data_IF_270428266413
#
_entry.id   IF_270428266413
#
_cell.length_a   1.000
_cell.length_b   1.000
_cell.length_c   1.000
_cell.angle_alpha   90.00
_cell.angle_beta   90.00
_cell.angle_gamma   90.00
#
_symmetry.space_group_name_H-M   'P 1'
#
loop_
_entity.id
_entity.type
_entity.pdbx_description
1 polymer ?
#
# COMPACT_ATOMS: atom_id res chain seq x y z
N UNK A 1 17.63 49.80 42.06
CA UNK A 1 18.54 48.73 41.80
C UNK A 1 17.73 48.26 40.52
N UNK A 2 18.45 48.58 39.26
CA UNK A 2 17.65 47.73 38.43
C UNK A 2 17.20 46.08 37.76
N UNK A 3 16.09 46.24 37.00
CA UNK A 3 15.36 45.19 36.27
C UNK A 3 15.98 44.49 35.40
N UNK A 4 15.81 43.87 35.39
CA UNK A 4 15.90 43.14 33.58
C UNK A 4 15.97 41.81 34.19
N UNK A 5 14.62 41.43 33.38
CA UNK A 5 13.95 40.80 31.83
C UNK A 5 14.36 39.25 31.69
N UNK A 6 13.29 38.36 32.11
CA UNK A 6 13.32 37.28 31.50
C UNK A 6 13.34 37.32 30.30
N UNK A 7 13.88 36.04 29.53
CA UNK A 7 14.10 35.99 27.75
C UNK A 7 13.03 34.68 28.29
N UNK A 8 11.91 34.51 27.53
CA UNK A 8 10.84 33.63 26.91
C UNK A 8 11.37 33.41 25.54
N UNK A 9 11.78 32.25 25.35
CA UNK A 9 12.42 31.99 23.88
C UNK A 9 11.10 31.16 23.27
N UNK A 10 10.07 32.02 22.56
CA UNK A 10 8.79 30.91 22.17
C UNK A 10 9.83 30.54 20.58
N UNK A 11 9.47 28.73 20.48
CA UNK A 11 10.13 28.59 19.01
C UNK A 11 8.68 28.35 18.53
N UNK A 12 8.48 28.91 17.96
CA UNK A 12 7.58 29.20 16.83
C UNK A 12 7.79 27.11 16.27
N UNK A 13 7.32 26.15 16.65
CA UNK A 13 7.64 24.61 15.59
C UNK A 13 6.57 24.80 14.36
N UNK A 14 7.44 24.79 13.50
CA UNK A 14 7.35 24.51 12.33
C UNK A 14 6.46 23.29 12.20
N UNK A 15 5.01 23.17 11.96
CA UNK A 15 4.37 22.24 12.13
C UNK A 15 4.29 21.73 10.48
N UNK A 16 4.74 20.53 9.74
CA UNK A 16 4.67 20.30 8.46
C UNK A 16 3.59 20.20 8.27
N UNK A 17 3.20 20.61 7.80
CA UNK A 17 1.52 20.70 6.78
C UNK A 17 1.91 20.00 5.45
N UNK A 18 2.65 18.84 5.69
CA UNK A 18 3.13 18.41 4.28
C UNK A 18 2.19 16.99 3.88
N UNK A 19 1.50 16.46 4.87
CA UNK A 19 0.39 15.43 4.77
C UNK A 19 -1.24 15.50 4.03
N UNK A 20 -1.60 16.52 4.62
CA UNK A 20 -3.10 16.81 4.42
C UNK A 20 -3.07 17.55 3.35
N UNK A 21 -2.08 18.38 2.63
CA UNK A 21 -1.84 18.99 0.90
C UNK A 21 -1.78 17.86 0.08
N UNK A 22 -0.97 16.22 0.28
CA UNK A 22 -1.05 15.72 -0.44
C UNK A 22 -2.10 14.35 -0.82
N UNK A 23 -2.63 14.22 0.69
CA UNK A 23 -3.85 13.22 0.74
C UNK A 23 -5.13 14.19 -0.60
N UNK A 24 -5.42 15.58 -0.20
CA UNK A 24 -6.77 15.71 -1.24
C UNK A 24 -6.32 16.02 -2.54
N UNK A 25 -4.69 16.25 -3.03
CA UNK A 25 -4.15 16.07 -4.70
C UNK A 25 -3.96 14.49 -4.74
N UNK A 26 -4.61 13.37 -4.69
CA UNK A 26 -4.74 11.90 -4.81
C UNK A 26 -6.66 11.82 -5.14
N UNK A 27 -6.77 12.35 -4.21
CA UNK A 27 -8.30 12.10 -4.45
C UNK A 27 -8.81 12.55 -6.22
N UNK A 28 -8.03 13.97 -6.25
CA UNK A 28 -9.04 14.52 -7.43
C UNK A 28 -8.30 14.08 -8.47
N UNK A 29 -6.71 13.47 -8.63
CA UNK A 29 -5.83 13.04 -9.65
C UNK A 29 -6.54 12.03 -10.33
N UNK A 30 -6.53 11.81 -12.06
CA UNK A 30 -7.14 10.90 -12.77
C UNK A 30 -6.27 9.83 -12.30
N UNK A 31 -6.78 8.16 -12.42
CA UNK A 31 -6.70 7.23 -12.13
C UNK A 31 -5.57 6.62 -13.41
N UNK A 32 -5.50 7.33 -14.68
CA UNK A 32 -4.25 7.35 -15.55
C UNK A 32 -2.98 8.04 -15.09
N UNK A 33 -3.62 8.90 -14.55
CA UNK A 33 -1.97 9.68 -14.10
C UNK A 33 -1.50 9.25 -12.84
N UNK A 34 -2.75 8.37 -11.74
CA UNK A 34 -1.62 7.53 -10.69
C UNK A 34 -1.13 6.39 -11.37
N UNK A 35 -1.43 5.78 -12.40
CA UNK A 35 -1.00 4.72 -13.22
C UNK A 35 0.69 5.03 -13.48
N UNK A 36 0.97 6.21 -14.55
CA UNK A 36 1.73 6.97 -15.04
C UNK A 36 2.89 7.61 -13.77
N UNK A 37 2.48 8.14 -13.04
CA UNK A 37 2.93 8.54 -11.44
C UNK A 37 3.71 7.49 -10.34
N UNK A 38 2.93 6.56 -10.66
CA UNK A 38 3.43 5.63 -9.50
C UNK A 38 4.24 5.33 -8.89
N UNK A 39 5.72 5.42 -9.85
CA UNK A 39 6.98 5.35 -9.21
C UNK A 39 7.46 6.24 -8.33
N UNK A 40 6.75 7.74 -8.06
CA UNK A 40 7.06 8.72 -7.43
C UNK A 40 5.95 9.24 -6.22
N UNK A 41 4.91 8.58 -6.90
CA UNK A 41 3.66 8.70 -5.26
C UNK A 41 3.73 8.04 -4.32
N UNK A 42 2.96 8.46 -3.20
CA UNK A 42 3.20 8.04 -2.03
C UNK A 42 2.34 6.33 -2.09
N UNK A 43 2.54 5.31 -1.43
CA UNK A 43 2.09 4.63 -1.58
C UNK A 43 0.83 4.25 -1.38
N UNK A 44 0.21 5.18 -0.68
CA UNK A 44 -1.66 5.30 -0.51
C UNK A 44 -2.17 5.62 -2.08
N UNK A 45 -1.65 6.39 -2.90
CA UNK A 45 -2.51 6.11 -3.75
C UNK A 45 -2.38 5.07 -4.86
N UNK A 46 -1.58 4.03 -4.57
CA UNK A 46 -2.06 2.85 -5.08
C UNK A 46 -2.98 2.31 -4.31
N UNK A 47 -3.48 2.30 -3.29
CA UNK A 47 -4.76 1.99 -2.98
C UNK A 47 -5.93 3.05 -3.28
N UNK A 48 -5.61 4.01 -3.57
CA UNK A 48 -6.96 4.75 -4.00
C UNK A 48 -7.05 4.22 -5.33
N UNK A 49 -6.32 3.95 -6.26
CA UNK A 49 -6.18 3.70 -7.69
C UNK A 49 -7.18 1.78 -7.55
N UNK A 50 -6.64 0.97 -6.42
CA UNK A 50 -7.28 -0.18 -6.39
C UNK A 50 -8.88 0.13 -6.20
N UNK A 51 -9.26 1.01 -5.09
CA UNK A 51 -10.16 0.83 -4.74
C UNK A 51 -11.18 1.74 -6.29
N UNK A 52 -10.89 2.70 -6.79
CA UNK A 52 -11.32 3.01 -8.12
C UNK A 52 -11.60 2.23 -8.80
N UNK A 53 -10.43 1.18 -9.38
CA UNK A 53 -10.69 -0.16 -10.54
C UNK A 53 -11.53 -1.20 -10.06
N UNK A 54 -11.74 -1.58 -8.64
CA UNK A 54 -12.95 -2.03 -7.75
C UNK A 54 -14.55 -1.94 -8.00
N UNK A 55 -14.77 -0.68 -7.92
CA UNK A 55 -15.47 0.17 -8.01
C UNK A 55 -16.08 0.41 -9.71
N UNK A 56 -15.03 0.53 -10.49
CA UNK A 56 -15.15 0.26 -11.99
C UNK A 56 -15.45 -1.47 -12.27
N UNK A 57 -15.20 -2.53 -11.83
CA UNK A 57 -15.78 -4.07 -11.85
C UNK A 57 -14.28 -4.58 -12.49
N UNK A 58 -13.15 -3.71 -12.92
CA UNK A 58 -11.92 -3.74 -12.75
C UNK A 58 -11.26 -4.51 -11.94
N UNK A 59 -11.88 -5.75 -10.73
CA UNK A 59 -11.50 -6.42 -10.17
C UNK A 59 -9.71 -7.41 -9.64
N UNK A 60 -9.80 -7.69 -11.31
CA UNK A 60 -8.11 -8.53 -11.17
C UNK A 60 -7.09 -7.38 -11.45
N UNK A 61 -7.56 -6.08 -12.16
CA UNK A 61 -6.44 -4.90 -12.12
C UNK A 61 -6.83 -4.47 -10.67
N UNK A 62 -7.48 -4.11 -10.19
CA UNK A 62 -7.43 -3.65 -8.45
C UNK A 62 -6.78 -4.39 -7.99
N UNK A 63 -6.75 -5.90 -7.60
CA UNK A 63 -5.83 -6.68 -6.94
C UNK A 63 -4.48 -6.30 -7.39
N UNK A 64 -4.39 -6.24 -8.11
CA UNK A 64 -2.59 -5.95 -8.63
C UNK A 64 -2.56 -4.64 -8.22
N UNK A 65 -2.96 -3.45 -8.33
CA UNK A 65 -2.61 -2.26 -7.87
C UNK A 65 -2.86 -2.15 -6.17
N UNK A 66 -3.55 -2.95 -5.43
CA UNK A 66 -3.61 -3.15 -4.06
C UNK A 66 -2.52 -3.84 -3.58
N UNK A 67 -1.44 -4.98 -4.53
CA UNK A 67 -0.91 -5.75 -3.82
C UNK A 67 0.70 -4.90 -4.13
N UNK A 68 0.30 -4.19 -5.52
CA UNK A 68 1.78 -3.13 -5.54
C UNK A 68 1.78 -2.14 -4.38
N UNK A 69 0.53 -0.92 -4.25
CA UNK A 69 0.65 -0.37 -3.22
C UNK A 69 1.14 -0.89 -2.03
N UNK A 70 0.58 -2.31 -1.02
CA UNK A 70 0.64 -2.72 -0.28
C UNK A 70 2.33 -3.47 0.20
N UNK A 71 2.99 -3.75 -0.90
CA UNK A 71 4.62 -3.98 -0.78
C UNK A 71 5.13 -2.61 -0.56
N UNK A 72 4.88 -2.12 -1.11
CA UNK A 72 5.60 -0.29 -1.69
C UNK A 72 5.20 0.60 -0.08
N UNK A 73 4.14 0.04 0.40
CA UNK A 73 3.83 0.79 1.60
C UNK A 73 4.84 -0.17 3.18
N UNK A 74 4.47 -1.52 2.81
CA UNK A 74 5.33 -2.28 3.77
C UNK A 74 6.74 -1.42 3.95
N UNK A 75 7.47 -1.60 2.59
CA UNK A 75 8.98 -1.19 2.18
C UNK A 75 9.00 0.51 3.26
N UNK A 76 8.21 1.33 2.53
CA UNK A 76 8.04 2.48 3.25
C UNK A 76 8.16 2.23 5.24
N UNK A 77 7.47 1.32 5.44
CA UNK A 77 7.19 1.65 6.99
C UNK A 77 8.65 0.43 7.53
N UNK A 78 8.98 0.17 6.72
CA UNK A 78 10.49 -0.91 6.99
C UNK A 78 11.89 -0.16 7.52
N UNK A 79 11.76 0.88 6.63
CA UNK A 79 13.05 1.95 7.05
C UNK A 79 12.89 3.07 8.21
N UNK A 80 13.82 2.79 8.89
CA UNK A 80 14.07 3.61 10.19
C UNK A 80 13.56 5.09 10.74
N UNK A 81 12.75 5.52 8.88
CA UNK A 81 12.27 7.02 9.00
C UNK A 81 10.74 6.98 8.51
N UNK A 82 10.21 5.84 8.72
CA UNK A 82 8.87 5.85 9.17
C UNK A 82 7.84 6.45 9.49
N UNK A 83 7.03 7.35 8.68
CA UNK A 83 6.39 8.39 9.80
C UNK A 83 5.18 7.50 10.67
N UNK A 84 4.74 7.54 11.58
CA UNK A 84 3.97 7.33 12.86
C UNK A 84 2.68 7.36 12.38
N UNK A 85 2.06 8.29 11.48
CA UNK A 85 0.73 8.48 10.28
C UNK A 85 0.92 7.41 9.64
N UNK A 86 1.99 7.17 8.46
CA UNK A 86 2.23 6.44 8.00
C UNK A 86 1.62 5.38 8.17
N UNK A 87 1.59 4.66 9.74
CA UNK A 87 1.15 3.16 10.04
C UNK A 87 -0.47 3.53 9.92
N UNK A 88 -0.95 4.66 10.53
CA UNK A 88 -1.99 4.39 10.79
C UNK A 88 -2.86 4.37 9.07
N UNK A 89 -2.49 4.97 8.85
CA UNK A 89 -3.02 5.45 7.57
C UNK A 89 -3.19 4.25 6.52
N UNK A 90 -1.70 3.30 6.50
CA UNK A 90 -1.86 2.10 6.03
C UNK A 90 -2.66 0.76 6.66
N UNK A 91 -2.89 0.69 7.79
CA UNK A 91 -3.69 -0.06 8.82
C UNK A 91 -5.29 0.48 7.90
N UNK A 92 -5.55 2.06 7.82
CA UNK A 92 -6.96 2.13 7.50
C UNK A 92 -6.96 1.84 6.24
N UNK A 93 -6.32 2.00 5.38
CA UNK A 93 -6.35 1.54 3.92
C UNK A 93 -6.40 -0.38 3.90
N UNK A 94 -5.63 -0.65 4.45
CA UNK A 94 -5.58 -2.47 4.76
C UNK A 94 -7.20 -2.59 4.88
N UNK A 95 -7.63 -1.79 5.89
CA UNK A 95 -9.24 -2.34 5.78
C UNK A 95 -10.00 -1.92 5.06
N UNK A 96 -10.34 -0.23 4.64
CA UNK A 96 -11.12 0.11 3.86
C UNK A 96 -11.09 -0.57 2.30
N UNK A 97 -9.73 -0.81 1.94
CA UNK A 97 -9.94 -1.23 0.52
C UNK A 97 -8.98 -2.72 0.29
N UNK A 98 -8.39 -2.82 1.47
CA UNK A 98 -7.20 -3.69 1.12
C UNK A 98 -8.06 -4.99 1.33
N UNK A 99 -9.50 -4.91 2.38
CA UNK A 99 -10.35 -6.08 2.85
C UNK A 99 -11.10 -6.16 1.62
N UNK A 100 -12.03 -5.38 0.58
CA UNK A 100 -12.93 -5.75 0.21
C UNK A 100 -12.13 -6.48 -1.45
N UNK A 101 -10.75 -5.67 -2.17
CA UNK A 101 -9.91 -6.43 -2.91
C UNK A 101 -9.53 -7.54 -2.83
N UNK A 102 -9.38 -8.14 -1.77
CA UNK A 102 -8.93 -9.43 -1.27
C UNK A 102 -9.96 -10.35 -1.03
N UNK A 103 -11.43 -10.33 -0.90
CA UNK A 103 -12.43 -10.80 -0.83
C UNK A 103 -12.88 -11.12 -1.81
N UNK A 104 -12.80 -9.95 -2.73
CA UNK A 104 -12.60 -10.52 -4.45
C UNK A 104 -11.91 -11.04 -4.93
N UNK A 105 -10.62 -11.09 -4.75
CA UNK A 105 -9.53 -11.74 -5.35
C UNK A 105 -9.45 -13.03 -5.30
N UNK A 106 -9.63 -13.45 -3.41
CA UNK A 106 -9.74 -15.10 -3.17
C UNK A 106 -10.68 -15.74 -4.01
N UNK A 107 -11.26 -15.39 -4.62
CA UNK A 107 -12.71 -16.05 -5.52
C UNK A 107 -11.71 -16.85 -6.25
N UNK A 108 -10.55 -16.39 -6.71
CA UNK A 108 -9.86 -17.25 -7.79
C UNK A 108 -8.57 -17.42 -7.08
N UNK A 109 -8.09 -18.28 -6.45
CA UNK A 109 -6.33 -18.85 -5.76
C UNK A 109 -5.44 -18.37 -6.90
N UNK A 110 -5.52 -18.60 -8.09
CA UNK A 110 -4.74 -18.51 -9.41
C UNK A 110 -4.49 -17.08 -9.59
N UNK A 111 -5.59 -16.31 -9.89
CA UNK A 111 -5.81 -15.04 -9.98
C UNK A 111 -4.72 -13.84 -8.88
N UNK A 112 -5.27 -14.57 -7.45
CA UNK A 112 -4.72 -14.22 -6.74
C UNK A 112 -3.44 -14.10 -6.36
N UNK A 113 -2.61 -15.41 -6.85
CA UNK A 113 -1.44 -15.71 -6.87
C UNK A 113 -0.89 -14.56 -7.88
N UNK A 114 -1.32 -14.86 -9.22
CA UNK A 114 -1.06 -13.72 -10.16
C UNK A 114 -0.72 -12.12 -10.14
N UNK A 115 -1.69 -11.36 -9.21
CA UNK A 115 -1.64 -10.60 -8.62
C UNK A 115 -0.58 -10.57 -7.95
N UNK A 116 -0.13 -10.80 -6.86
CA UNK A 116 0.97 -11.15 -6.08
C UNK A 116 2.06 -11.01 -6.79
N UNK A 117 2.48 -11.76 -7.84
CA UNK A 117 3.45 -11.80 -8.91
C UNK A 117 3.64 -10.83 -9.83
N UNK A 118 2.27 -9.93 -10.41
CA UNK A 118 2.46 -8.65 -11.20
C UNK A 118 2.65 -7.98 -10.00
N UNK A 119 2.57 -7.52 -8.82
CA UNK A 119 2.85 -6.68 -7.91
C UNK A 119 4.59 -6.57 -7.51
N UNK A 120 5.14 -7.88 -7.78
CA UNK A 120 6.60 -8.24 -7.29
C UNK A 120 7.22 -7.57 -9.24
N UNK A 121 6.90 -8.46 -9.48
CA UNK A 121 7.47 -7.88 -11.37
C UNK A 121 7.37 -6.54 -11.79
N UNK A 122 6.18 -5.69 -11.20
CA UNK A 122 5.72 -4.36 -11.28
C UNK A 122 7.23 -3.57 -10.31
N UNK A 123 7.41 -4.06 -9.49
CA UNK A 123 7.83 -3.16 -8.33
C UNK A 123 9.77 -3.02 -8.72
N UNK A 124 9.38 -4.84 -9.36
CA UNK A 124 11.07 -4.77 -9.74
C UNK A 124 11.55 -4.09 -10.88
N UNK A 125 10.25 -3.63 -12.10
CA UNK A 125 10.82 -3.46 -13.21
C UNK A 125 10.46 -1.33 -13.04
N UNK A 126 9.65 -0.94 -12.28
CA UNK A 126 10.16 0.58 -11.49
C UNK A 126 10.95 0.84 -10.55
N UNK A 127 11.42 2.33 -10.82
CA UNK A 127 11.96 2.95 -9.82
C UNK A 127 10.82 2.80 -8.96
N UNK A 128 11.44 3.58 -7.50
CA UNK A 128 10.68 3.90 -6.22
C UNK A 128 11.02 4.91 -5.70
N UNK A 129 10.84 6.20 -6.20
CA UNK A 129 11.44 8.17 -5.43
C UNK A 129 11.17 7.91 -4.43
N UNK A 130 9.93 7.40 -3.71
CA UNK A 130 9.69 7.08 -2.45
C UNK A 130 10.42 6.76 -0.87
N UNK A 131 10.94 5.34 -1.30
CA UNK A 131 11.83 4.78 -0.62
C UNK A 131 13.00 4.12 -1.94
N UNK A 132 14.41 4.65 -1.22
CA UNK A 132 14.97 4.05 -1.91
C UNK A 132 15.38 2.82 -1.87
N UNK A 133 15.18 1.96 -3.04
CA UNK A 133 15.98 0.41 -3.19
C UNK A 133 16.92 -0.22 -2.86
N UNK A 134 18.22 0.85 -3.16
CA UNK A 134 19.57 0.21 -3.41
C UNK A 134 19.94 0.78 -1.38
N UNK A 135 19.62 1.15 -1.19
CA UNK A 135 19.97 1.78 0.08
C UNK A 135 19.01 1.04 1.60
N UNK A 136 17.84 0.67 1.18
CA UNK A 136 17.14 0.00 2.05
C UNK A 136 17.19 -1.51 1.48
N UNK A 137 17.88 -1.93 0.41
CA UNK A 137 18.18 -3.39 0.10
C UNK A 137 17.61 -4.95 0.94
N UNK A 138 17.95 -4.52 1.80
CA UNK A 138 17.50 -5.57 3.12
C UNK A 138 16.29 -5.79 3.68
N UNK A 139 15.59 -4.56 3.50
CA UNK A 139 14.47 -4.29 4.01
C UNK A 139 13.01 -4.33 2.76
N UNK A 140 13.49 -4.08 1.50
CA UNK A 140 13.13 -4.65 0.35
C UNK A 140 13.35 -6.10 0.42
N UNK A 141 14.00 -6.56 0.56
CA UNK A 141 14.22 -7.74 0.17
C UNK A 141 13.37 -9.00 1.02
N UNK A 142 13.32 -8.74 2.43
CA UNK A 142 12.61 -9.14 3.23
C UNK A 142 11.04 -8.90 3.19
N UNK A 143 10.43 -7.32 2.86
CA UNK A 143 9.21 -7.40 2.35
C UNK A 143 8.59 -8.13 1.02
N UNK A 144 9.64 -8.55 0.46
CA UNK A 144 9.25 -8.69 -0.94
C UNK A 144 9.36 -10.44 -0.39
N UNK A 145 10.24 -11.04 0.04
CA UNK A 145 10.28 -12.49 0.62
C UNK A 145 8.68 -12.59 1.21
N UNK A 146 8.18 -11.81 2.09
CA UNK A 146 7.08 -11.56 2.58
C UNK A 146 5.89 -12.27 1.72
N UNK A 147 5.90 -11.12 0.88
CA UNK A 147 4.84 -11.47 -0.55
C UNK A 147 4.97 -13.09 -1.35
N UNK A 148 6.69 -13.34 -1.75
CA UNK A 148 6.47 -14.55 -2.39
C UNK A 148 5.69 -16.17 -0.82
N UNK A 149 5.86 -15.70 0.24
CA UNK A 149 5.78 -16.64 1.26
C UNK A 149 3.60 -16.70 1.20
N UNK A 150 3.39 -15.53 0.65
CA UNK A 150 2.03 -15.53 0.60
C UNK A 150 1.25 -16.46 -0.37
N UNK A 151 2.00 -16.12 -1.70
CA UNK A 151 2.26 -16.79 -2.90
C UNK A 151 1.95 -18.23 -2.34
N UNK A 152 3.57 -18.89 -1.88
CA UNK A 152 3.31 -19.49 -1.34
C UNK A 152 1.93 -20.66 -0.52
N UNK A 153 1.86 -20.09 0.48
CA UNK A 153 0.77 -20.26 1.06
C UNK A 153 -0.56 -20.25 0.47
N UNK A 154 -1.00 -19.48 -0.57
CA UNK A 154 -2.16 -19.53 -1.41
C UNK A 154 -1.93 -21.33 -2.17
N UNK A 155 -0.95 -21.28 -2.54
CA UNK A 155 -0.86 -22.11 -3.78
C UNK A 155 -1.43 -23.42 -3.08
N UNK A 156 -0.25 -23.78 -2.06
CA UNK A 156 -1.00 -24.83 -1.06
C UNK A 156 -2.24 -24.78 -0.23
N UNK A 157 -2.59 -23.84 -0.12
CA UNK A 157 -3.76 -23.65 0.52
C UNK A 157 -5.14 -23.78 -0.29
N UNK A 158 -5.34 -23.92 -1.77
CA UNK A 158 -6.29 -23.61 -2.81
C UNK A 158 -7.66 -24.00 -2.69
N UNK A 159 -7.04 -25.57 -2.26
CA UNK A 159 -8.89 -26.40 -1.67
C UNK A 159 -9.45 -25.99 -0.48
N UNK A 160 -8.18 -25.47 0.42
CA UNK A 160 -9.13 -24.88 1.87
C UNK A 160 -9.87 -23.61 1.79
N UNK A 161 -8.74 -22.77 1.09
CA UNK A 161 -9.49 -21.26 0.37
C UNK A 161 -11.25 -21.47 -0.42
N UNK A 162 -10.99 -22.49 -1.24
CA UNK A 162 -12.05 -22.99 -1.95
C UNK A 162 -13.54 -23.48 -1.11
N UNK A 163 -13.37 -24.39 -0.28
CA UNK A 163 -14.10 -24.59 0.74
C UNK A 163 -14.14 -23.80 1.97
N UNK A 164 -13.40 -22.94 2.62
CA UNK A 164 -13.82 -22.25 3.66
C UNK A 164 -14.72 -21.06 2.65
N UNK A 165 -14.60 -20.62 1.40
CA UNK A 165 -15.57 -19.64 0.77
C UNK A 165 -17.07 -19.90 0.86
N UNK A 166 -17.15 -21.17 0.45
CA UNK A 166 -18.55 -22.07 0.10
C UNK A 166 -18.82 -21.88 2.04
N UNK A 167 -17.91 -22.24 2.51
CA UNK A 167 -19.09 -22.47 3.93
C UNK A 167 -19.06 -21.06 4.62
N UNK A 168 -18.60 -19.87 4.15
CA UNK A 168 -18.99 -18.51 4.53
C UNK A 168 -20.08 -17.74 3.75
N UNK A 169 -20.33 -18.59 2.42
CA UNK A 169 -21.58 -17.97 1.75
C UNK A 169 -20.76 -16.95 0.44
N UNK A 170 -19.27 -17.10 0.23
CA UNK A 170 -18.98 -16.33 -0.32
C UNK A 170 -19.07 -17.04 -1.84
N UNK A 171 -18.24 -16.75 -3.08
CA UNK A 171 -18.74 -17.00 -4.65
C UNK A 171 -17.03 -17.59 -4.40
N UNK A 172 -16.74 -18.92 -4.93
CA UNK A 172 -15.75 -19.11 -5.83
C UNK A 172 -16.03 -18.78 -7.36
N UNK A 173 -15.22 -17.99 -7.93
CA UNK A 173 -15.04 -17.22 -9.24
C UNK A 173 -14.35 -18.34 -10.32
#
# INVERSE_FOLDING_TARGET
MKTLVAALLLSCGLLSAGHAQQGSAIDTMPSAQIVEQAGSLHPSALYVLASRLLAEGKGPEAANWMYAGQLRYRFLLAVPKAQADDRILFAALSEQVGRPVNEYIAGDPDEWMAAMRWALDWDAANENHVTSKTRHAAELAEVRGGLDRLIFKVDASRDQIRRDRTANGLENR
#
